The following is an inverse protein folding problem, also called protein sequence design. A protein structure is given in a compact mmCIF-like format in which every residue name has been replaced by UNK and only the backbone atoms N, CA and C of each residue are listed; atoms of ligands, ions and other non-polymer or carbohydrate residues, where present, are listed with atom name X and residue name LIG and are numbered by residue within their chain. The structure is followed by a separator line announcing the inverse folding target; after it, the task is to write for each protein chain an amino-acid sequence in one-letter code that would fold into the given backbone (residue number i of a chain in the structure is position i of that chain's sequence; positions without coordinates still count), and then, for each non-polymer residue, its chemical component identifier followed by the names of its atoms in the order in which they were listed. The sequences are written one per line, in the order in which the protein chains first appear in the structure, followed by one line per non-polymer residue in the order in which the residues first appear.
data_IF_382603824752
#
_entry.id   IF_382603824752
#
_cell.length_a   1.000
_cell.length_b   1.000
_cell.length_c   1.000
_cell.angle_alpha   90.00
_cell.angle_beta   90.00
_cell.angle_gamma   90.00
#
_symmetry.space_group_name_H-M   'P 1'
#
loop_
_entity.id
_entity.type
_entity.pdbx_description
1 polymer ?
#
# COMPACT_ATOMS: atom_id res chain seq x y z
N UNK A 1 -5.43 -14.20 40.73
CA UNK A 1 -5.42 -12.86 40.07
C UNK A 1 -5.24 -12.99 38.56
N UNK A 2 -6.44 -12.81 37.66
CA UNK A 2 -6.30 -13.28 36.26
C UNK A 2 -5.46 -12.00 35.60
N UNK A 3 -4.01 -12.31 34.97
CA UNK A 3 -3.92 -11.21 34.10
C UNK A 3 -4.70 -11.15 32.91
N UNK A 4 -5.71 -10.18 32.80
CA UNK A 4 -5.87 -9.70 31.63
C UNK A 4 -5.11 -9.77 30.92
N UNK A 5 -5.12 -10.55 29.36
CA UNK A 5 -4.50 -10.35 27.80
C UNK A 5 -5.61 -9.22 27.64
N UNK A 6 -4.60 -7.79 27.93
CA UNK A 6 -4.98 -6.91 27.07
C UNK A 6 -4.16 -7.06 25.72
N UNK A 7 -5.37 -7.31 24.80
CA UNK A 7 -4.54 -7.37 23.15
C UNK A 7 -4.18 -6.10 22.64
N UNK A 8 -2.97 -6.26 22.65
CA UNK A 8 -2.14 -5.08 22.52
C UNK A 8 -2.18 -4.75 21.10
N UNK A 9 -1.85 -5.98 20.37
CA UNK A 9 -2.22 -5.79 18.65
C UNK A 9 -3.30 -6.53 17.91
N UNK A 10 -3.72 -5.07 17.14
CA UNK A 10 -4.82 -5.46 16.63
C UNK A 10 -4.92 -5.56 15.10
N UNK A 11 -4.64 -7.06 14.73
CA UNK A 11 -4.50 -6.98 12.79
C UNK A 11 -5.78 -6.68 12.09
N UNK A 12 -4.65 -5.45 11.27
CA UNK A 12 -5.90 -4.36 10.67
C UNK A 12 -5.39 -5.00 8.76
N UNK A 13 -4.68 -5.67 8.56
CA UNK A 13 -4.44 -5.97 7.43
C UNK A 13 -5.62 -5.76 6.13
N UNK A 14 -7.16 -6.33 6.75
CA UNK A 14 -8.28 -6.64 6.10
C UNK A 14 -8.65 -5.11 5.59
N UNK A 15 -8.15 -4.04 6.46
CA UNK A 15 -8.77 -2.76 6.55
C UNK A 15 -7.71 -1.83 5.58
N UNK A 16 -6.54 -2.13 5.87
CA UNK A 16 -5.39 -1.47 5.00
C UNK A 16 -5.53 -1.99 3.45
N UNK A 17 -5.75 -3.41 3.07
CA UNK A 17 -5.94 -3.84 1.95
C UNK A 17 -7.38 -3.31 1.46
N UNK A 18 -8.50 -2.71 2.12
CA UNK A 18 -9.65 -2.51 1.63
C UNK A 18 -10.08 -0.79 1.19
N UNK A 19 -9.45 0.11 2.30
CA UNK A 19 -9.69 1.32 2.01
C UNK A 19 -9.16 2.33 3.08
N UNK A 20 -8.45 3.44 3.18
CA UNK A 20 -8.14 4.26 3.84
C UNK A 20 -9.46 4.45 4.96
N UNK A 21 -10.40 4.87 4.65
CA UNK A 21 -11.70 4.90 5.17
C UNK A 21 -11.72 3.85 6.54
N UNK A 22 -11.48 2.51 6.23
CA UNK A 22 -11.45 1.38 6.90
C UNK A 22 -10.35 1.60 7.85
N UNK A 23 -9.17 1.96 7.32
CA UNK A 23 -8.18 1.85 8.26
C UNK A 23 -8.20 2.72 9.43
N UNK A 24 -8.65 4.17 9.00
CA UNK A 24 -9.00 4.90 9.98
C UNK A 24 -10.39 4.25 11.01
N UNK A 25 -10.93 4.01 10.24
CA UNK A 25 -12.10 3.12 11.26
C UNK A 25 -11.20 2.08 12.68
N UNK A 26 -10.81 1.03 11.96
CA UNK A 26 -9.90 0.16 12.65
C UNK A 26 -8.45 1.13 13.75
N UNK A 27 -8.16 2.01 13.42
CA UNK A 27 -7.71 2.90 13.99
C UNK A 27 -8.29 3.53 15.31
N UNK A 28 -9.25 4.27 15.01
CA UNK A 28 -10.35 5.31 15.81
C UNK A 28 -11.21 4.39 16.63
N UNK A 29 -11.28 3.18 16.07
CA UNK A 29 -12.09 2.36 17.40
C UNK A 29 -10.75 1.58 18.47
N UNK A 30 -9.74 1.74 18.25
CA UNK A 30 -8.75 1.34 19.34
C UNK A 30 -7.82 2.47 19.71
N UNK A 31 -7.33 3.64 19.29
CA UNK A 31 -6.79 4.46 19.38
C UNK A 31 -7.57 5.82 20.03
N UNK A 32 -8.18 6.74 21.39
CA UNK A 32 -8.17 7.23 21.28
C UNK A 32 -7.53 8.25 21.27
N UNK A 33 -8.37 9.60 20.53
CA UNK A 33 -7.57 11.23 20.65
C UNK A 33 -6.86 10.83 19.32
N UNK A 34 -6.92 9.97 18.43
CA UNK A 34 -6.00 10.56 17.21
C UNK A 34 -7.01 11.39 16.13
N UNK A 35 -6.05 12.76 15.65
CA UNK A 35 -6.38 13.80 14.87
C UNK A 35 -6.11 13.17 13.83
N UNK A 36 -7.03 13.80 12.54
CA UNK A 36 -6.94 13.96 11.21
C UNK A 36 -7.59 14.81 10.84
N UNK A 37 -7.55 15.41 9.47
CA UNK A 37 -8.18 16.28 8.66
C UNK A 37 -8.91 15.16 6.87
N UNK A 38 -9.82 15.30 7.36
CA UNK A 38 -10.34 14.47 6.20
C UNK A 38 -10.05 15.42 4.50
N UNK A 39 -9.73 15.08 3.40
CA UNK A 39 -9.82 16.04 2.01
C UNK A 39 -10.05 14.86 1.14
N UNK A 40 -11.10 14.71 0.49
CA UNK A 40 -11.84 14.33 -0.40
C UNK A 40 -11.48 12.96 0.01
N UNK A 41 -10.28 11.65 -0.32
CA UNK A 41 -10.25 10.81 -0.35
C UNK A 41 -9.41 10.27 0.78
N UNK A 42 -8.16 11.39 1.24
CA UNK A 42 -6.84 11.19 1.92
C UNK A 42 -7.42 11.54 3.60
N UNK A 43 -6.24 11.25 4.18
CA UNK A 43 -6.56 11.07 5.61
C UNK A 43 -5.30 11.83 5.87
N UNK A 44 -5.44 13.34 6.61
CA UNK A 44 -3.65 14.03 6.60
C UNK A 44 -3.69 14.15 8.25
N UNK A 45 -2.66 13.32 9.08
CA UNK A 45 -2.83 13.40 10.42
C UNK A 45 -2.21 14.51 10.79
N UNK A 46 -2.87 15.06 12.08
CA UNK A 46 -2.52 16.13 12.48
C UNK A 46 -1.59 16.20 13.61
N UNK A 47 -1.21 15.07 14.35
CA UNK A 47 -0.27 14.46 15.25
C UNK A 47 0.95 13.63 14.83
N UNK A 48 1.59 13.73 15.34
CA UNK A 48 2.36 12.76 15.61
C UNK A 48 2.38 10.91 16.19
N UNK A 49 1.49 10.81 16.43
CA UNK A 49 0.92 10.14 17.46
C UNK A 49 0.58 8.41 16.68
N UNK A 50 0.77 8.58 15.13
CA UNK A 50 0.69 7.50 14.43
C UNK A 50 2.34 7.26 14.10
N UNK A 51 2.72 5.94 14.35
CA UNK A 51 3.91 5.89 13.42
C UNK A 51 3.53 4.32 12.48
N UNK A 52 4.66 4.07 11.64
CA UNK A 52 4.76 2.82 10.42
C UNK A 52 6.46 2.60 11.10
N UNK A 53 6.53 1.08 10.87
CA UNK A 53 7.40 0.24 10.71
C UNK A 53 7.54 -0.51 10.26
N UNK A 54 8.48 -1.23 9.40
CA UNK A 54 8.37 -1.62 7.88
C UNK A 54 9.23 -2.91 8.83
N UNK A 55 9.03 -3.98 8.66
CA UNK A 55 9.75 -5.17 8.67
C UNK A 55 10.08 -6.30 7.69
N UNK A 56 11.09 -6.49 7.71
CA UNK A 56 11.87 -7.62 6.54
C UNK A 56 12.20 -8.62 7.52
N UNK A 57 12.17 -10.27 7.21
CA UNK A 57 12.68 -11.26 8.17
C UNK A 57 13.14 -11.03 9.47
N UNK A 58 12.10 -10.68 10.28
CA UNK A 58 11.48 -9.99 11.73
C UNK A 58 12.89 -9.00 12.18
N UNK A 59 13.25 -8.29 11.16
CA UNK A 59 13.84 -6.99 11.61
C UNK A 59 13.23 -5.99 11.16
N UNK A 60 12.96 -4.79 11.92
CA UNK A 60 12.75 -3.45 11.53
C UNK A 60 13.79 -3.12 10.12
N UNK A 61 13.51 -2.18 9.57
CA UNK A 61 14.14 -1.38 8.18
C UNK A 61 14.61 -0.42 7.94
N UNK A 62 13.23 -0.22 8.37
CA UNK A 62 12.46 1.19 8.30
C UNK A 62 11.17 1.79 8.90
N UNK A 63 10.79 2.53 9.56
CA UNK A 63 10.38 3.35 10.51
C UNK A 63 10.19 4.62 9.94
N UNK A 64 9.07 5.39 10.57
CA UNK A 64 8.53 7.03 10.98
C UNK A 64 7.23 7.82 10.99
N UNK A 65 6.77 8.26 11.09
CA UNK A 65 5.55 9.60 11.43
C UNK A 65 4.67 9.24 10.22
N UNK A 66 3.33 8.51 10.40
CA UNK A 66 2.44 8.61 9.92
C UNK A 66 2.04 10.04 9.17
N UNK A 67 2.10 10.62 8.03
CA UNK A 67 1.67 11.87 7.82
C UNK A 67 0.41 11.86 6.96
N UNK A 68 0.22 10.92 6.25
CA UNK A 68 -1.07 10.44 5.77
C UNK A 68 -1.25 9.21 5.36
N UNK A 69 -2.85 9.01 4.71
CA UNK A 69 -3.25 7.70 4.06
C UNK A 69 -4.55 7.58 3.14
N UNK A 70 -4.74 7.52 2.15
CA UNK A 70 -5.37 7.89 1.15
C UNK A 70 -5.40 6.89 -0.09
N UNK A 71 -6.61 6.90 -0.87
CA UNK A 71 -6.77 5.43 -2.21
C UNK A 71 -5.79 5.53 -3.27
N UNK A 72 -5.84 4.49 -3.75
CA UNK A 72 -4.56 4.20 -4.96
C UNK A 72 -5.05 4.83 -6.12
N UNK A 73 -3.81 5.44 -6.89
CA UNK A 73 -4.25 6.35 -7.75
C UNK A 73 -4.75 5.02 -9.40
N UNK A 74 -4.64 3.99 -8.48
CA UNK A 74 -5.29 2.54 -10.04
C UNK A 74 -6.73 2.46 -9.24
N UNK A 75 -7.35 3.18 -9.51
CA UNK A 75 -8.85 3.20 -8.45
C UNK A 75 -9.33 1.53 -8.04
N UNK A 76 -7.92 0.55 -7.64
CA UNK A 76 -8.28 -0.40 -6.80
C UNK A 76 -8.46 -0.51 -5.60
N UNK A 77 -8.94 -0.95 -4.77
CA UNK A 77 -8.69 -1.68 -3.31
C UNK A 77 -7.80 -1.08 -2.88
N UNK A 78 -7.53 -1.01 -1.47
CA UNK A 78 -5.98 -1.00 -1.06
C UNK A 78 -5.90 0.70 -0.37
N UNK A 79 -4.92 1.32 0.49
CA UNK A 79 -4.42 2.40 1.34
C UNK A 79 -2.78 2.59 0.67
N UNK A 80 -2.75 3.80 0.38
CA UNK A 80 -1.61 4.28 0.08
C UNK A 80 -1.37 4.84 1.45
N UNK A 81 -0.11 4.55 1.98
CA UNK A 81 0.71 5.37 3.21
C UNK A 81 1.84 5.60 2.62
N UNK A 82 1.45 7.64 3.33
CA UNK A 82 2.32 8.14 3.54
C UNK A 82 3.16 8.73 4.80
N UNK A 83 4.50 8.46 4.62
CA UNK A 83 5.49 8.00 6.51
C UNK A 83 6.76 9.23 6.23
N UNK A 84 7.00 9.84 7.31
CA UNK A 84 8.01 10.30 7.10
C UNK A 84 9.31 9.81 8.04
N UNK A 85 10.58 8.91 7.19
CA UNK A 85 10.92 7.79 7.71
C UNK A 85 12.28 9.17 8.24
N UNK A 86 12.40 10.17 8.02
CA UNK A 86 13.32 11.13 8.79
C UNK A 86 12.77 12.80 8.95
N UNK A 87 13.16 13.52 9.41
CA UNK A 87 13.00 15.13 9.61
C UNK A 87 12.78 15.60 7.84
N UNK A 88 13.32 15.40 6.45
CA UNK A 88 13.02 15.44 5.63
C UNK A 88 12.39 14.30 4.60
N UNK A 89 12.91 13.55 4.82
CA UNK A 89 12.45 12.12 3.93
C UNK A 89 10.79 11.53 3.94
N UNK A 90 10.51 11.98 2.54
CA UNK A 90 8.94 11.49 2.77
C UNK A 90 8.57 9.90 2.01
N UNK A 91 8.25 8.71 2.87
CA UNK A 91 8.06 7.66 1.56
C UNK A 91 6.69 7.06 1.76
N UNK A 92 6.27 6.53 0.59
CA UNK A 92 4.97 6.37 0.37
C UNK A 92 5.04 4.41 0.19
N UNK A 93 4.09 4.32 0.61
CA UNK A 93 4.09 2.34 0.56
C UNK A 93 2.84 2.40 0.29
N UNK A 94 2.53 1.25 -0.67
CA UNK A 94 1.33 0.24 -1.26
C UNK A 94 1.26 -1.07 -0.70
N UNK A 95 0.53 -1.38 0.55
CA UNK A 95 0.51 -2.16 0.62
C UNK A 95 -0.38 -3.16 0.54
N UNK A 96 0.10 -4.37 -0.15
CA UNK A 96 -0.77 -5.51 -1.11
C UNK A 96 -0.51 -7.01 -0.33
N UNK A 97 -1.93 -8.00 -1.03
CA UNK A 97 -1.65 -9.34 -1.03
C UNK A 97 -0.01 -9.91 -1.28
N UNK A 98 0.86 -9.31 -2.21
CA UNK A 98 1.84 -9.69 -2.27
C UNK A 98 3.36 -9.40 -2.19
N UNK A 99 3.24 -7.90 -1.37
CA UNK A 99 4.18 -7.45 -1.28
C UNK A 99 4.37 -7.26 0.72
N UNK A 100 3.05 -7.82 1.36
CA UNK A 100 3.29 -7.56 2.62
C UNK A 100 2.14 -9.26 3.39
N UNK A 101 3.03 -9.76 4.36
CA UNK A 101 2.55 -10.93 4.92
C UNK A 101 1.31 -10.73 6.14
N UNK A 102 1.75 -9.57 7.19
CA UNK A 102 0.92 -9.07 8.03
C UNK A 102 1.05 -7.72 8.26
N UNK A 103 -0.11 -7.09 9.09
CA UNK A 103 0.29 -5.61 9.25
C UNK A 103 -0.84 -5.38 10.76
N UNK A 104 -0.12 -5.27 11.21
CA UNK A 104 -0.50 -4.72 12.81
C UNK A 104 -0.58 -3.46 13.59
N UNK A 105 -1.24 -3.48 14.02
CA UNK A 105 -1.86 -2.68 15.33
C UNK A 105 -1.13 -2.32 16.70
N UNK A 106 0.05 -1.88 16.60
CA UNK A 106 0.09 -2.06 18.29
C UNK A 106 -0.31 -0.62 18.83
N UNK A 107 -1.54 -1.03 19.15
CA UNK A 107 -2.62 -0.32 20.17
C UNK A 107 -1.98 0.76 21.22
N UNK A 108 -0.71 0.12 21.74
CA UNK A 108 -0.48 0.71 23.41
C UNK A 108 1.03 1.41 22.72
N UNK A 109 1.88 1.76 21.72
CA UNK A 109 3.02 2.56 21.19
C UNK A 109 2.27 3.30 20.11
N UNK A 110 1.03 3.17 19.64
CA UNK A 110 0.47 3.59 18.29
C UNK A 110 1.16 3.53 17.00
N UNK A 111 1.46 1.89 17.04
CA UNK A 111 2.67 1.83 15.40
C UNK A 111 2.23 0.93 14.99
N UNK A 112 2.12 1.44 13.51
CA UNK A 112 1.20 -0.14 12.61
C UNK A 112 2.45 -0.61 11.96
N UNK A 113 2.69 -1.56 12.40
CA UNK A 113 3.64 -2.46 11.66
C UNK A 113 3.52 -3.14 10.68
N UNK A 114 4.29 -3.33 9.59
CA UNK A 114 4.38 -4.30 8.09
C UNK A 114 5.21 -5.10 8.25
N UNK A 115 4.92 -6.01 8.12
CA UNK A 115 5.58 -7.80 7.79
C UNK A 115 5.63 -7.59 6.23
N UNK A 116 6.94 -6.99 5.67
CA UNK A 116 7.05 -6.80 4.15
C UNK A 116 7.65 -8.18 3.46
N UNK A 117 7.11 -8.72 3.01
CA UNK A 117 7.70 -10.00 1.48
C UNK A 117 7.60 -9.47 0.16
N UNK A 118 8.24 -9.57 -0.50
CA UNK A 118 8.39 -9.80 -2.05
C UNK A 118 7.98 -11.34 -2.89
N UNK A 119 6.79 -11.21 -3.16
CA UNK A 119 6.52 -12.49 -3.60
C UNK A 119 6.16 -12.05 -5.17
N UNK A 120 6.21 -11.53 -6.07
CA UNK A 120 5.88 -10.98 -7.36
C UNK A 120 7.14 -10.22 -8.32
N UNK A 121 6.87 -10.74 -9.47
CA UNK A 121 7.95 -10.21 -9.90
C UNK A 121 7.60 -9.27 -11.22
N UNK A 122 7.95 -8.51 -11.62
CA UNK A 122 7.17 -7.59 -12.93
C UNK A 122 7.74 -8.58 -14.12
N UNK A 123 6.59 -8.52 -14.62
CA UNK A 123 6.43 -9.55 -16.22
C UNK A 123 7.27 -8.41 -16.82
N UNK A 124 7.76 -7.29 -16.85
CA UNK A 124 9.00 -6.62 -18.23
C UNK A 124 10.11 -6.85 -18.01
N UNK A 125 10.87 -6.62 -16.51
CA UNK A 125 12.12 -6.47 -16.04
C UNK A 125 12.97 -7.54 -14.97
N UNK A 126 11.80 -8.41 -14.99
CA UNK A 126 12.47 -9.99 -14.08
C UNK A 126 12.02 -9.81 -12.80
N UNK A 127 12.37 -8.71 -12.19
CA UNK A 127 13.12 -7.89 -11.07
C UNK A 127 11.80 -7.60 -9.80
N UNK A 128 11.63 -8.17 -8.57
CA UNK A 128 10.48 -8.24 -7.38
C UNK A 128 10.09 -7.24 -7.72
N UNK A 129 8.93 -7.02 -7.16
CA UNK A 129 7.99 -5.62 -6.82
C UNK A 129 7.80 -5.80 -5.79
N UNK A 130 8.59 -4.23 -5.13
CA UNK A 130 8.81 -3.89 -3.81
C UNK A 130 7.23 -2.94 -3.50
N UNK A 131 7.58 -3.17 -1.91
CA UNK A 131 6.53 -2.28 -1.02
C UNK A 131 6.61 -1.01 -1.27
N UNK A 132 7.75 -0.10 -1.86
CA UNK A 132 7.76 1.16 -2.00
C UNK A 132 7.43 1.67 -4.14
N UNK A 133 7.27 0.30 -4.52
CA UNK A 133 7.03 0.28 -5.66
C UNK A 133 5.63 0.48 -6.07
N UNK A 134 5.42 1.38 -7.19
CA UNK A 134 4.17 1.57 -7.88
C UNK A 134 4.09 0.35 -9.08
N UNK A 135 2.76 -0.32 -8.63
CA UNK A 135 2.58 -1.34 -9.62
C UNK A 135 1.34 -1.45 -10.55
N UNK A 136 1.55 -1.98 -11.92
CA UNK A 136 -0.11 -1.79 -12.33
C UNK A 136 -0.10 -3.34 -12.74
N UNK A 137 -1.02 -3.86 -13.93
CA UNK A 137 -1.48 -4.75 -13.91
C UNK A 137 -2.09 -4.71 -15.11
N UNK A 138 -2.00 -5.97 -16.07
CA UNK A 138 -2.72 -6.05 -17.03
C UNK A 138 -4.53 -6.75 -17.02
N UNK A 139 -5.49 -5.82 -17.29
CA UNK A 139 -6.97 -5.64 -17.22
C UNK A 139 -7.58 -7.25 -17.19
N UNK A 140 -6.95 -7.91 -18.25
CA UNK A 140 -7.20 -9.88 -18.57
C UNK A 140 -6.67 -10.53 -18.35
N UNK A 141 -5.16 -10.29 -17.67
CA UNK A 141 -4.45 -11.57 -17.39
C UNK A 141 -3.98 -11.56 -16.19
N UNK A 142 -4.10 -10.59 -15.83
CA UNK A 142 -3.67 -9.82 -14.57
C UNK A 142 -1.87 -9.87 -13.78
N UNK A 143 -1.75 -9.70 -14.98
CA UNK A 143 -0.02 -9.96 -14.83
C UNK A 143 0.38 -8.68 -14.34
N UNK A 144 1.42 -8.88 -13.14
CA UNK A 144 1.27 -7.32 -12.35
C UNK A 144 2.85 -6.86 -13.13
N UNK A 145 3.11 -5.53 -13.35
CA UNK A 145 4.64 -5.21 -13.65
C UNK A 145 4.65 -3.89 -12.58
N UNK A 146 6.15 -3.12 -12.50
CA UNK A 146 6.05 -1.95 -12.17
C UNK A 146 5.42 -0.71 -13.47
N UNK A 147 4.51 -0.01 -12.82
CA UNK A 147 3.73 0.69 -13.51
C UNK A 147 4.20 1.49 -14.18
N UNK A 148 5.38 2.47 -14.37
CA UNK A 148 6.12 2.57 -15.52
C UNK A 148 6.11 1.58 -16.47
N UNK A 149 7.44 0.82 -16.16
CA UNK A 149 7.35 -0.55 -17.59
C UNK A 149 6.48 -0.57 -18.00
N UNK A 150 5.45 -1.21 -17.02
CA UNK A 150 4.10 -1.54 -17.99
C UNK A 150 3.67 -0.52 -19.06
N UNK A 151 3.81 0.62 -18.61
CA UNK A 151 3.13 1.67 -19.22
C UNK A 151 3.90 1.70 -20.80
N UNK A 152 5.51 1.78 -20.51
CA UNK A 152 6.34 2.12 -21.47
C UNK A 152 5.76 0.92 -22.61
N UNK A 153 6.06 -0.24 -21.83
CA UNK A 153 5.49 -1.67 -23.19
C UNK A 153 4.47 -1.46 -23.50
N UNK A 154 3.39 -1.15 -22.66
CA UNK A 154 2.05 -0.51 -23.72
C UNK A 154 1.99 0.63 -24.67
N UNK A 155 2.66 1.73 -24.38
CA UNK A 155 3.11 2.39 -25.51
C UNK A 155 3.73 1.96 -26.47
N UNK A 156 4.93 0.75 -26.90
CA UNK A 156 5.77 0.33 -27.83
C UNK A 156 5.04 -1.12 -28.18
N UNK A 157 4.51 -1.90 -27.69
CA UNK A 157 3.77 -3.00 -28.27
C UNK A 157 2.19 -3.17 -28.32
N UNK A 158 1.46 -2.03 -27.81
CA UNK A 158 0.05 -1.70 -27.92
C UNK A 158 -0.46 -3.08 -26.78
N UNK A 159 0.33 -4.15 -26.59
CA UNK A 159 -0.12 -5.40 -25.86
C UNK A 159 0.05 -6.02 -24.67
N UNK A 160 0.12 -6.75 -23.85
CA UNK A 160 0.40 -7.08 -22.61
C UNK A 160 1.59 -8.25 -23.23
N UNK A 161 2.57 -8.19 -21.96
CA UNK A 161 3.85 -8.65 -22.00
C UNK A 161 4.24 -10.16 -22.12
N UNK A 162 2.78 -10.49 -21.22
CA UNK A 162 2.56 -11.90 -20.78
C UNK A 162 1.28 -12.93 -21.88
N UNK A 163 -0.20 -12.29 -21.88
CA UNK A 163 -1.03 -12.67 -22.44
C UNK A 163 -1.20 -12.42 -23.71
N UNK A 164 -0.24 -11.79 -24.51
CA UNK A 164 -0.03 -10.96 -25.65
C UNK A 164 -1.33 -10.11 -26.70
N UNK A 165 -2.60 -10.00 -25.24
CA UNK A 165 -4.01 -9.32 -25.78
C UNK A 165 -3.77 -7.45 -25.59
N UNK A 166 -3.89 -6.99 -26.91
CA UNK A 166 -4.25 -5.69 -27.31
C UNK A 166 -4.71 -4.77 -26.04
N UNK A 167 -3.98 -3.68 -25.50
CA UNK A 167 -3.95 -3.06 -24.53
C UNK A 167 -3.64 -1.49 -24.55
N UNK A 168 -4.39 -0.67 -24.39
CA UNK A 168 -4.09 0.90 -24.33
C UNK A 168 -4.05 0.96 -23.01
N UNK A 169 -3.30 2.36 -22.59
CA UNK A 169 -3.53 3.45 -21.80
C UNK A 169 -4.45 4.66 -21.99
N UNK A 170 -4.77 4.61 -20.95
CA UNK A 170 -6.52 6.17 -20.52
C UNK A 170 -5.65 7.26 -20.52
N UNK A 171 -6.28 8.29 -19.98
CA UNK A 171 -5.93 9.31 -19.79
C UNK A 171 -5.14 10.10 -18.50
N UNK A 172 -5.44 8.47 -17.96
CA UNK A 172 -4.11 8.61 -16.39
C UNK A 172 -3.00 7.60 -16.06
N UNK A 173 -2.94 7.16 -17.60
CA UNK A 173 -2.27 5.93 -18.23
C UNK A 173 -2.34 4.66 -17.26
N UNK A 174 -3.65 4.42 -17.04
CA UNK A 174 -3.96 3.13 -16.49
C UNK A 174 -4.40 2.04 -17.76
N UNK A 175 -3.79 0.63 -17.30
CA UNK A 175 -3.74 -0.39 -18.83
C UNK A 175 -5.33 -0.31 -18.72
N UNK A 176 -6.09 -0.15 -20.11
CA UNK A 176 -7.19 -0.87 -20.24
C UNK A 176 -7.59 -1.78 -21.65
N UNK A 177 -8.34 -2.57 -21.49
CA UNK A 177 -8.27 -3.32 -23.01
C UNK A 177 -8.90 -2.34 -24.44
N UNK A 178 -7.59 -2.74 -25.07
CA UNK A 178 -7.39 -1.99 -26.44
C UNK A 178 -8.78 -2.13 -26.96
N UNK A 179 -9.79 -1.32 -27.47
CA UNK A 179 -11.31 -1.18 -28.19
C UNK A 179 -10.36 -1.42 -29.67
N UNK A 180 -10.92 -2.57 -30.89
CA UNK A 180 -10.86 -2.96 -32.01
C UNK A 180 -11.37 -1.90 -32.97
#
# INVERSE_FOLDING_TARGET
MAKKKTVSDVNVRAAVLKSPKEVISAITSNIQGIKFTKVLSTYVMESKDLEIELIRDGKSFMDGDLIWLGNRKDNKEGTVFCFQANKRDMKTIMPTNDNCQSIILDVNKGIIKLSVVSRLRCAVCGKSIEIFDEESQCPICEAKAHSEHLKEWIKMKGSCPVCKKGLALDRQGIPIIAEE
#
